data_IF_763339767727
#
_entry.id   IF_763339767727
#
_cell.length_a   1.000
_cell.length_b   1.000
_cell.length_c   1.000
_cell.angle_alpha   90.00
_cell.angle_beta   90.00
_cell.angle_gamma   90.00
#
_symmetry.space_group_name_H-M   'P 1'
#
loop_
_entity.id
_entity.type
_entity.pdbx_description
1 polymer ?
#
# COMPACT_ATOMS: atom_id res chain seq x y z
N UNK A 1 -16.72 8.34 -7.12
CA UNK A 1 -15.00 8.01 -5.77
C UNK A 1 -13.64 8.85 -6.75
N UNK A 2 -12.75 8.59 -6.00
CA UNK A 2 -11.89 9.56 -6.77
C UNK A 2 -10.53 8.82 -6.27
N UNK A 3 -9.78 8.01 -7.24
CA UNK A 3 -8.59 7.02 -6.33
C UNK A 3 -7.19 7.94 -6.77
N UNK A 4 -6.54 8.06 -5.66
CA UNK A 4 -5.12 9.28 -5.64
C UNK A 4 -4.14 8.23 -5.49
N UNK A 5 -3.55 7.82 -6.93
CA UNK A 5 -2.56 6.98 -7.19
C UNK A 5 -0.89 7.52 -7.33
N UNK A 6 0.09 6.71 -7.57
CA UNK A 6 1.32 6.70 -7.90
C UNK A 6 1.99 5.51 -9.12
N UNK A 7 1.95 6.13 -10.33
CA UNK A 7 2.33 4.69 -11.50
C UNK A 7 3.45 3.85 -10.58
N UNK A 8 4.82 4.36 -10.28
CA UNK A 8 5.36 4.26 -9.52
C UNK A 8 6.19 3.34 -8.36
N UNK A 9 4.74 3.36 -7.49
CA UNK A 9 4.37 3.01 -6.11
C UNK A 9 4.14 2.03 -6.54
N UNK A 10 4.47 0.89 -5.22
CA UNK A 10 4.14 -0.63 -5.10
C UNK A 10 2.38 -0.38 -4.50
N UNK A 11 2.40 0.28 -3.04
CA UNK A 11 1.24 0.33 -2.36
C UNK A 11 -0.20 0.64 -3.69
N UNK A 12 -0.05 1.74 -4.38
CA UNK A 12 -1.19 1.71 -5.22
C UNK A 12 -0.93 0.87 -6.25
N UNK A 13 -0.08 0.55 -6.77
CA UNK A 13 -0.16 -0.29 -7.58
C UNK A 13 -1.25 -1.54 -7.15
N UNK A 14 -0.93 -1.92 -5.82
CA UNK A 14 -1.56 -3.45 -5.25
C UNK A 14 -2.96 -2.70 -5.31
N UNK A 15 -3.39 -1.23 -5.49
CA UNK A 15 -5.15 -1.40 -4.99
C UNK A 15 -5.60 -1.16 -6.60
N UNK A 16 -4.75 -0.89 -7.87
CA UNK A 16 -5.18 -0.48 -8.93
C UNK A 16 -5.38 -1.84 -9.75
N UNK A 17 -4.38 -2.50 -9.35
CA UNK A 17 -4.42 -3.89 -9.74
C UNK A 17 -6.10 -4.72 -9.20
N UNK A 18 -6.57 -4.05 -7.59
CA UNK A 18 -7.66 -4.73 -7.40
C UNK A 18 -8.92 -4.03 -8.10
N UNK A 19 -8.79 -3.09 -7.98
CA UNK A 19 -9.78 -2.22 -9.12
C UNK A 19 -10.39 -2.54 -10.14
N UNK A 20 -8.91 -2.94 -11.00
CA UNK A 20 -9.10 -3.86 -12.65
C UNK A 20 -10.01 -5.04 -12.65
N UNK A 21 -9.29 -6.00 -11.09
CA UNK A 21 -10.08 -7.44 -11.30
C UNK A 21 -11.52 -7.45 -10.47
N UNK A 22 -11.91 -6.10 -10.08
CA UNK A 22 -13.31 -5.76 -10.13
C UNK A 22 -14.06 -5.33 -11.18
N UNK A 23 -13.51 -5.08 -12.27
CA UNK A 23 -13.90 -4.21 -13.42
C UNK A 23 -14.47 -2.94 -13.03
N UNK A 24 -13.86 -2.30 -12.19
CA UNK A 24 -15.01 -0.76 -11.33
C UNK A 24 -13.65 -0.36 -12.45
N UNK A 25 -14.72 1.06 -12.82
CA UNK A 25 -13.98 2.44 -13.36
C UNK A 25 -14.06 3.43 -12.18
N UNK A 26 -13.01 3.83 -11.75
CA UNK A 26 -12.60 5.23 -10.82
C UNK A 26 -11.70 5.82 -11.15
N UNK A 27 -12.31 7.39 -11.43
CA UNK A 27 -11.51 8.62 -11.25
C UNK A 27 -10.16 8.86 -11.06
N UNK A 28 -9.25 8.70 -11.30
CA UNK A 28 -7.88 8.03 -11.04
C UNK A 28 -6.61 9.54 -10.71
N UNK A 29 -6.10 10.35 -9.92
CA UNK A 29 -5.31 11.57 -9.61
C UNK A 29 -4.27 11.12 -9.43
N UNK A 30 -2.89 11.44 -10.99
CA UNK A 30 -1.89 11.00 -10.38
C UNK A 30 -1.05 11.76 -9.44
N UNK A 31 -0.40 11.49 -8.21
CA UNK A 31 0.45 12.52 -7.43
C UNK A 31 1.85 12.07 -7.71
N UNK A 32 2.50 13.00 -8.01
CA UNK A 32 3.83 13.23 -8.23
C UNK A 32 4.49 12.98 -6.70
N UNK A 33 5.28 11.79 -5.99
CA UNK A 33 5.85 11.59 -4.96
C UNK A 33 6.95 12.53 -5.48
N UNK A 34 8.00 12.93 -6.18
CA UNK A 34 9.13 12.80 -6.47
C UNK A 34 9.57 14.83 -6.45
N UNK A 35 8.22 15.61 -6.85
CA UNK A 35 8.46 16.86 -6.32
C UNK A 35 7.54 16.93 -4.94
N UNK A 36 7.21 15.91 -4.24
CA UNK A 36 6.64 16.51 -3.08
C UNK A 36 5.29 16.46 -2.86
N UNK A 37 4.61 16.17 -3.76
CA UNK A 37 2.89 16.45 -3.74
C UNK A 37 2.28 16.13 -2.67
N UNK A 38 2.37 15.41 -2.21
CA UNK A 38 1.99 14.23 -1.14
C UNK A 38 2.25 14.90 0.18
N UNK A 39 3.07 15.95 0.40
CA UNK A 39 3.51 16.48 1.75
C UNK A 39 2.61 17.80 1.72
N UNK A 40 2.21 18.29 0.68
CA UNK A 40 1.51 19.74 0.47
C UNK A 40 0.10 19.40 1.01
N UNK A 41 -0.19 21.16 2.19
CA UNK A 41 -1.31 20.67 2.47
C UNK A 41 -2.68 20.34 2.15
N UNK A 42 -2.38 20.36 0.55
CA UNK A 42 -3.93 19.80 -0.06
C UNK A 42 -4.11 18.33 0.11
N UNK A 43 -3.30 17.95 0.17
CA UNK A 43 -2.69 16.02 -0.07
C UNK A 43 -3.32 15.70 1.23
N UNK A 44 -2.21 16.35 2.53
CA UNK A 44 -2.25 16.38 3.78
C UNK A 44 -3.45 15.98 4.28
N UNK A 45 -4.50 17.16 4.04
CA UNK A 45 -6.04 17.11 4.18
C UNK A 45 -6.56 15.93 3.68
N UNK A 46 -6.27 15.19 2.72
CA UNK A 46 -6.58 13.85 2.65
C UNK A 46 -6.28 12.32 3.59
N UNK A 47 -4.73 12.73 3.55
CA UNK A 47 -4.42 11.60 4.24
C UNK A 47 -3.25 12.72 5.35
N UNK A 48 -3.21 12.61 6.50
CA UNK A 48 -2.48 13.11 7.29
C UNK A 48 -1.42 12.02 7.68
N UNK A 49 -1.15 10.82 6.60
CA UNK A 49 0.30 10.00 7.00
C UNK A 49 1.04 10.85 5.28
N UNK A 50 0.81 11.52 4.50
CA UNK A 50 1.16 11.60 3.47
C UNK A 50 1.84 10.94 2.57
N UNK A 51 0.61 9.62 2.50
CA UNK A 51 1.55 8.75 1.45
C UNK A 51 0.12 8.44 0.58
N UNK A 52 0.57 7.33 -0.38
CA UNK A 52 -0.19 7.04 -1.20
C UNK A 52 -0.81 5.24 -1.58
N UNK A 53 -1.62 4.74 -1.91
CA UNK A 53 -2.87 5.43 -2.32
C UNK A 53 -3.60 6.09 -1.42
N UNK A 54 -5.10 6.96 -2.07
CA UNK A 54 -6.18 6.98 -1.45
C UNK A 54 -7.41 6.79 -2.19
N UNK A 55 -8.35 6.50 -1.27
CA UNK A 55 -9.05 6.44 -2.25
C UNK A 55 -10.47 7.45 -1.33
N UNK A 56 -10.67 8.37 -1.97
CA UNK A 56 -11.75 9.30 -1.44
C UNK A 56 -13.75 8.88 -1.98
N UNK A 57 -14.02 8.74 -1.12
CA UNK A 57 -15.40 8.55 -1.46
C UNK A 57 -16.39 9.85 -1.92
N UNK A 58 -17.47 9.59 -2.21
CA UNK A 58 -18.47 10.47 -2.83
C UNK A 58 -19.08 11.93 -1.83
N UNK A 59 -19.39 11.14 -0.56
CA UNK A 59 -19.57 11.88 1.10
C UNK A 59 -17.93 12.58 1.33
N UNK A 60 -16.84 12.69 0.55
CA UNK A 60 -15.89 13.18 0.90
C UNK A 60 -14.63 12.47 2.34
N UNK A 61 -15.17 11.17 2.44
CA UNK A 61 -14.18 10.18 3.59
C UNK A 61 -13.18 9.55 2.88
N UNK A 62 -12.03 9.35 3.28
CA UNK A 62 -10.87 8.94 2.55
C UNK A 62 -10.28 7.77 3.35
N UNK A 63 -10.15 7.23 2.94
CA UNK A 63 -9.77 5.43 2.98
C UNK A 63 -8.18 5.37 2.25
N UNK A 64 -7.29 5.60 3.27
CA UNK A 64 -5.77 5.90 3.52
C UNK A 64 -4.79 4.65 3.45
N UNK A 65 -5.42 2.98 3.85
CA UNK A 65 -4.54 1.99 3.17
C UNK A 65 -5.33 1.49 2.29
N UNK A 66 -4.28 0.47 1.58
CA UNK A 66 -4.36 -0.43 0.37
C UNK A 66 -5.97 -1.65 0.84
N UNK A 67 -5.59 -2.01 2.37
CA UNK A 67 -6.35 -2.69 2.99
C UNK A 67 -7.81 -2.28 3.15
N UNK A 68 -8.19 -1.18 3.62
CA UNK A 68 -9.10 -0.72 3.89
C UNK A 68 -9.79 -0.53 2.50
N UNK A 69 -9.35 0.34 1.13
CA UNK A 69 -9.58 0.40 0.02
C UNK A 69 -10.35 -1.14 -0.54
N UNK A 70 -9.30 -2.06 -0.20
CA UNK A 70 -9.90 -3.39 -0.90
C UNK A 70 -10.99 -4.27 -0.13
N UNK A 71 -11.33 -4.03 1.53
CA UNK A 71 -12.27 -4.13 2.21
C UNK A 71 -13.56 -3.03 1.66
N UNK A 72 -13.70 -1.93 1.43
CA UNK A 72 -14.79 -1.44 1.04
C UNK A 72 -14.93 -1.62 -0.19
N UNK A 73 -14.12 -1.85 -1.82
CA UNK A 73 -14.66 -2.12 -2.78
C UNK A 73 -15.02 -3.22 -2.49
N UNK A 74 -14.46 -4.43 -2.27
CA UNK A 74 -15.34 -5.58 -1.97
C UNK A 74 -16.42 -5.93 -1.32
N UNK A 75 -16.73 -5.13 -0.24
CA UNK A 75 -18.30 -5.03 0.01
C UNK A 75 -18.83 -4.50 -0.75
N UNK A 76 -18.55 -2.93 -1.59
CA UNK A 76 -19.89 -2.20 -2.08
C UNK A 76 -19.63 -2.88 -3.50
N UNK A 77 -19.00 -3.49 -3.71
CA UNK A 77 -18.83 -4.62 -4.96
C UNK A 77 -18.83 -5.96 -4.72
N UNK A 78 -19.31 -7.09 -4.50
CA UNK A 78 -19.37 -8.08 -3.83
C UNK A 78 -18.86 -9.30 -5.17
N UNK A 79 -19.09 -8.82 -6.68
CA UNK A 79 -19.20 -9.64 -7.63
C UNK A 79 -17.39 -8.81 -8.45
N UNK A 80 -16.57 -10.29 -8.71
CA UNK A 80 -16.04 -11.54 -8.24
C UNK A 80 -15.47 -11.18 -6.32
N UNK A 81 -16.04 -12.21 -5.28
CA UNK A 81 -14.96 -12.06 -4.19
C UNK A 81 -13.97 -12.32 -4.11
N UNK A 82 -13.18 -11.23 -4.56
CA UNK A 82 -11.81 -11.07 -4.12
C UNK A 82 -11.65 -11.05 -2.77
N UNK A 83 -12.11 -10.77 -1.65
CA UNK A 83 -11.92 -10.99 -0.24
C UNK A 83 -12.24 -12.25 0.47
N UNK A 84 -12.79 -13.21 -0.36
CA UNK A 84 -13.39 -13.85 0.52
C UNK A 84 -14.60 -14.06 0.19
N UNK A 85 -15.78 -15.41 -0.58
CA UNK A 85 -16.84 -15.68 -0.40
C UNK A 85 -17.51 -16.26 1.17
N UNK A 86 -16.88 -16.95 1.32
CA UNK A 86 -17.02 -17.37 2.50
C UNK A 86 -16.48 -17.16 3.71
N UNK A 87 -16.95 -17.37 5.13
CA UNK A 87 -16.51 -16.74 6.32
C UNK A 87 -14.96 -17.39 6.59
N UNK A 88 -14.69 -18.39 6.27
CA UNK A 88 -13.56 -19.33 6.07
C UNK A 88 -12.31 -18.80 4.93
N UNK A 89 -13.19 -18.51 3.85
CA UNK A 89 -12.30 -17.51 2.90
C UNK A 89 -12.05 -16.46 3.49
N UNK A 90 -12.73 -15.34 3.69
CA UNK A 90 -12.23 -14.38 4.09
C UNK A 90 -10.99 -14.26 5.46
N UNK A 91 -11.03 -15.24 6.52
CA UNK A 91 -10.37 -15.51 7.17
C UNK A 91 -8.99 -16.18 6.59
N UNK A 92 -8.94 -16.94 5.72
CA UNK A 92 -7.86 -17.54 4.76
C UNK A 92 -7.14 -16.28 3.88
N UNK A 93 -7.80 -15.65 3.30
CA UNK A 93 -7.83 -13.94 2.57
C UNK A 93 -6.92 -13.17 3.93
N UNK A 94 -7.37 -13.61 4.61
CA UNK A 94 -7.30 -11.84 6.39
C UNK A 94 -5.58 -12.81 6.38
N UNK A 95 -5.95 -14.15 6.63
CA UNK A 95 -4.29 -14.59 7.32
C UNK A 95 -3.52 -14.72 5.95
N UNK A 96 -3.30 -14.88 4.81
CA UNK A 96 -2.78 -14.67 3.90
C UNK A 96 -1.72 -13.22 3.49
N UNK A 97 -2.51 -12.26 3.48
CA UNK A 97 -2.55 -11.05 3.44
C UNK A 97 -1.69 -10.33 4.34
N UNK A 98 -2.02 -10.78 5.50
CA UNK A 98 -1.42 -10.73 7.05
C UNK A 98 0.05 -10.98 6.79
N UNK A 99 0.51 -11.98 6.19
CA UNK A 99 1.54 -12.80 6.24
C UNK A 99 2.82 -12.40 5.11
N UNK A 100 1.85 -12.20 4.37
CA UNK A 100 2.72 -10.98 2.89
C UNK A 100 2.98 -9.82 3.28
N UNK A 101 2.39 -9.20 3.96
CA UNK A 101 2.56 -7.75 4.55
C UNK A 101 3.46 -7.68 5.56
N UNK A 102 3.25 -8.24 6.34
CA UNK A 102 4.61 -8.36 7.08
C UNK A 102 5.70 -8.70 7.52
N UNK A 103 5.70 -10.19 6.40
CA UNK A 103 7.06 -10.84 6.59
C UNK A 103 7.14 -10.81 4.96
N UNK A 104 6.66 -10.35 3.80
CA UNK A 104 7.48 -10.61 2.68
C UNK A 104 7.67 -8.37 2.04
N UNK A 105 6.75 -7.93 2.38
CA UNK A 105 6.38 -6.59 1.87
C UNK A 105 7.42 -5.78 2.98
N UNK A 106 7.01 -5.82 4.40
CA UNK A 106 7.37 -4.92 5.54
C UNK A 106 9.13 -5.40 5.26
N UNK A 107 9.84 -6.39 5.09
CA UNK A 107 11.08 -6.91 4.87
C UNK A 107 11.37 -5.80 3.56
N UNK A 108 10.98 -5.79 2.25
CA UNK A 108 11.34 -5.47 1.12
C UNK A 108 11.69 -4.08 1.16
N UNK A 109 10.18 -3.37 2.11
CA UNK A 109 10.72 -2.18 2.42
C UNK A 109 11.70 -1.44 3.10
N UNK A 110 12.15 -2.36 4.33
CA UNK A 110 13.43 -2.39 5.14
C UNK A 110 14.09 -2.13 4.29
N UNK A 111 14.46 -3.55 3.48
CA UNK A 111 15.83 -3.40 2.47
C UNK A 111 16.02 -2.24 1.52
N UNK A 112 15.03 -2.42 1.06
CA UNK A 112 14.91 -1.03 -0.33
C UNK A 112 15.15 0.32 0.57
N UNK A 113 14.39 0.78 1.47
CA UNK A 113 14.72 2.12 1.97
C UNK A 113 15.85 2.34 2.92
N UNK A 114 16.18 1.13 3.53
CA UNK A 114 17.74 1.39 4.32
C UNK A 114 18.72 1.31 3.00
N UNK A 115 18.65 0.80 2.02
CA UNK A 115 20.22 0.85 1.46
C UNK A 115 19.80 1.63 0.03
N UNK A 116 18.92 2.05 -0.75
CA UNK A 116 18.70 2.75 -1.94
C UNK A 116 19.19 4.29 -1.65
N UNK A 117 20.18 4.74 -2.40
CA UNK A 117 20.89 5.99 -2.44
C UNK A 117 19.65 7.16 -2.34
N UNK A 118 18.53 7.01 -3.32
CA UNK A 118 17.07 7.84 -3.79
C UNK A 118 16.29 7.84 -2.20
N UNK A 119 16.51 6.72 -1.55
CA UNK A 119 16.01 6.85 0.23
C UNK A 119 16.79 7.66 0.93
N UNK A 120 17.79 8.33 0.61
CA UNK A 120 19.08 8.69 1.93
C UNK A 120 18.24 10.10 2.31
N UNK A 121 18.07 10.06 3.69
CA UNK A 121 17.27 10.78 4.97
C UNK A 121 15.49 10.49 4.63
N UNK A 122 15.39 9.43 4.08
CA UNK A 122 13.98 9.48 3.91
C UNK A 122 13.48 7.93 3.92
N UNK A 123 14.27 7.78 5.29
CA UNK A 123 14.01 5.42 5.39
C UNK A 123 12.66 5.33 5.29
N UNK A 124 11.84 6.06 6.02
CA UNK A 124 10.18 5.61 6.28
C UNK A 124 9.28 6.85 4.77
N UNK A 125 8.27 6.23 4.22
CA UNK A 125 7.43 6.90 3.81
C UNK A 125 6.32 7.45 5.12
N UNK A 126 5.96 9.07 4.73
CA UNK A 126 5.00 9.82 5.41
C UNK A 126 6.16 11.03 5.36
N UNK A 127 5.63 12.01 6.14
CA UNK A 127 6.19 13.70 5.96
C UNK A 127 7.37 13.81 7.19
N UNK A 128 7.36 12.68 7.93
CA UNK A 128 9.20 12.72 8.47
C UNK A 128 9.96 12.36 7.99
N UNK A 129 10.75 13.17 8.07
CA UNK A 129 12.67 12.27 7.70
C UNK A 129 12.99 11.42 8.29
N UNK A 130 13.59 10.16 8.32
CA UNK A 130 14.65 9.45 9.05
C UNK A 130 15.49 8.79 8.42
N UNK A 131 16.44 9.15 9.35
CA UNK A 131 17.46 8.34 8.50
C UNK A 131 17.65 6.84 8.08
N UNK A 132 18.54 6.51 7.19
CA UNK A 132 18.85 5.30 6.59
C UNK A 132 19.18 4.25 7.99
N UNK A 133 19.02 3.43 8.10
CA UNK A 133 19.55 2.23 9.36
C UNK A 133 19.94 1.01 8.67
N UNK A 134 21.13 1.11 8.06
CA UNK A 134 22.01 -0.06 7.42
C UNK A 134 21.79 -1.63 8.04
N UNK A 135 21.64 -1.50 9.55
CA UNK A 135 20.83 -2.96 10.04
C UNK A 135 19.54 -3.26 9.72
N UNK A 136 18.82 -2.57 9.54
CA UNK A 136 17.92 -2.83 9.21
C UNK A 136 17.73 -3.33 7.60
N UNK A 137 18.23 -2.77 6.45
CA UNK A 137 18.79 -2.84 5.32
C UNK A 137 19.10 -4.91 5.02
N UNK A 138 20.04 -4.91 6.33
CA UNK A 138 20.32 -6.20 6.18
C UNK A 138 19.81 -7.55 6.85
N UNK A 139 18.82 -7.58 7.41
CA UNK A 139 17.97 -8.02 8.21
C UNK A 139 16.87 -7.90 6.89
N UNK A 140 16.46 -7.32 6.64
CA UNK A 140 15.38 -7.10 5.61
C UNK A 140 15.76 -8.29 4.09
N UNK A 141 17.02 -8.01 3.70
CA UNK A 141 17.44 -8.77 2.93
C UNK A 141 17.26 -10.09 3.27
N UNK A 142 17.73 -10.78 4.56
CA UNK A 142 18.05 -11.75 4.60
C UNK A 142 16.36 -12.56 4.94
N UNK A 143 15.18 -11.81 5.69
CA UNK A 143 13.80 -12.11 5.80
C UNK A 143 13.36 -12.59 3.75
N UNK A 144 13.89 -11.60 3.15
CA UNK A 144 13.31 -11.67 1.83
C UNK A 144 13.24 -13.07 1.46
N UNK A 145 14.91 -13.47 1.69
CA UNK A 145 15.21 -14.82 0.90
C UNK A 145 14.73 -15.85 1.45
N UNK A 146 13.79 -16.01 2.49
CA UNK A 146 13.19 -16.93 3.54
C UNK A 146 12.07 -16.90 3.70
N UNK A 147 11.27 -15.47 3.22
CA UNK A 147 9.91 -15.61 2.80
C UNK A 147 8.84 -16.48 1.79
N UNK A 148 9.82 -16.83 0.40
CA UNK A 148 8.57 -17.79 -0.07
C UNK A 148 9.00 -19.11 0.12
N UNK A 149 9.65 -19.45 1.30
CA UNK A 149 9.66 -21.03 1.47
C UNK A 149 9.09 -21.13 3.05
N UNK A 150 8.19 -20.32 3.15
CA UNK A 150 7.24 -19.95 4.42
C UNK A 150 5.63 -19.88 4.40
N UNK A 151 5.35 -19.79 2.68
CA UNK A 151 3.69 -19.25 2.41
C UNK A 151 3.45 -20.55 1.99
N UNK A 152 4.08 -21.90 2.46
CA UNK A 152 2.95 -23.36 2.41
C UNK A 152 2.08 -23.75 3.46
#
# INVERSE_FOLDING_TARGET
MRFYDCKTAPSPRRARIFIAEKGIEIETVEVDLRSGEHLKEEFVALNAHATVPVLQLEDGTCLNSTTAIWHYLDAVHPDPPLMGASPIDRGRVADLQWHIEMGGFMAMAEYMRNSAQGFKGRALAGPVSYDQIPALAEGGKQRIERFPGRSG
#
